data_IF_982007156940
#
_entry.id   IF_982007156940
#
_cell.length_a   1.000
_cell.length_b   1.000
_cell.length_c   1.000
_cell.angle_alpha   90.00
_cell.angle_beta   90.00
_cell.angle_gamma   90.00
#
_symmetry.space_group_name_H-M   'P 1'
#
loop_
_entity.id
_entity.type
_entity.pdbx_description
1 polymer ?
#
# COMPACT_ATOMS: atom_id res chain seq x y z
N UNK A 1 15.28 38.62 -0.87
CA UNK A 1 15.54 37.25 -0.82
C UNK A 1 15.29 36.91 0.57
N UNK A 2 13.98 36.24 1.02
CA UNK A 2 13.89 35.65 2.62
C UNK A 2 14.05 34.28 2.32
N UNK A 3 15.42 33.91 2.62
CA UNK A 3 16.00 32.04 2.44
C UNK A 3 15.37 31.54 3.76
N UNK A 4 14.83 30.48 3.73
CA UNK A 4 14.33 29.18 4.31
C UNK A 4 14.61 29.39 6.03
N UNK A 5 13.44 29.28 6.20
CA UNK A 5 13.13 28.74 7.52
C UNK A 5 12.21 26.98 7.53
N UNK A 6 12.98 26.62 6.82
CA UNK A 6 12.11 25.18 7.09
C UNK A 6 13.34 24.14 7.22
N UNK A 7 14.57 24.61 6.96
CA UNK A 7 15.82 23.51 7.38
C UNK A 7 15.82 23.14 8.26
N UNK A 8 15.02 22.26 9.03
CA UNK A 8 15.05 21.77 10.67
C UNK A 8 13.32 20.98 10.72
N UNK A 9 12.39 20.91 10.16
CA UNK A 9 11.57 20.26 10.58
C UNK A 9 11.42 19.07 9.54
N UNK A 10 11.97 17.71 10.17
CA UNK A 10 12.06 16.61 9.59
C UNK A 10 10.50 16.07 9.24
N UNK A 11 10.23 16.25 7.79
CA UNK A 11 8.77 16.07 7.14
C UNK A 11 8.44 14.66 7.51
N UNK A 12 8.02 14.24 8.48
CA UNK A 12 7.12 12.91 9.35
C UNK A 12 5.63 13.02 9.43
N UNK A 13 5.28 12.06 8.45
CA UNK A 13 4.13 11.67 8.76
C UNK A 13 3.79 10.34 8.53
N UNK A 14 2.96 9.77 9.74
CA UNK A 14 2.37 8.30 9.56
C UNK A 14 0.95 8.62 9.74
N UNK A 15 0.35 6.75 9.20
CA UNK A 15 -0.91 7.31 8.92
C UNK A 15 -1.11 5.48 8.78
N UNK A 16 -2.45 4.93 9.51
CA UNK A 16 -2.70 3.64 9.39
C UNK A 16 -4.22 3.33 8.77
N UNK A 17 -4.29 2.54 7.74
CA UNK A 17 -5.84 2.44 7.64
C UNK A 17 -6.42 0.99 7.00
N UNK A 18 -7.55 0.92 7.70
CA UNK A 18 -7.97 -0.87 7.73
C UNK A 18 -9.04 -0.94 7.02
N UNK A 19 -9.49 -2.00 5.96
CA UNK A 19 -11.05 -2.51 5.74
C UNK A 19 -10.95 -3.99 6.72
N UNK A 20 -11.88 -5.18 5.82
CA UNK A 20 -12.18 -6.39 6.55
C UNK A 20 -11.04 -6.88 5.91
N UNK A 21 -10.74 -6.63 4.70
CA UNK A 21 -9.57 -7.49 3.59
C UNK A 21 -8.46 -7.15 3.98
N UNK A 22 -7.68 -5.72 4.35
CA UNK A 22 -6.54 -5.44 4.17
C UNK A 22 -6.26 -4.68 5.20
N UNK A 23 -4.99 -3.99 6.09
CA UNK A 23 -4.47 -3.33 6.66
C UNK A 23 -3.56 -2.69 5.99
N UNK A 24 -3.54 -1.55 5.98
CA UNK A 24 -2.44 -0.32 5.42
C UNK A 24 -1.55 0.46 6.11
N UNK A 25 -0.21 0.67 6.46
CA UNK A 25 0.11 1.24 7.26
C UNK A 25 1.10 2.32 6.10
N UNK A 26 1.03 3.71 6.46
CA UNK A 26 2.42 4.18 5.54
C UNK A 26 2.66 5.35 6.70
N UNK A 27 4.48 5.15 6.79
CA UNK A 27 5.15 5.96 7.53
C UNK A 27 6.15 7.00 6.35
N UNK A 28 5.99 7.93 6.34
CA UNK A 28 6.99 9.07 5.93
C UNK A 28 7.77 9.95 6.86
N UNK A 29 9.70 9.65 6.54
CA UNK A 29 10.59 10.81 6.70
C UNK A 29 11.14 10.68 6.37
N UNK A 30 11.36 12.41 5.67
CA UNK A 30 11.64 13.33 4.55
C UNK A 30 11.33 12.79 3.77
N UNK A 31 12.09 11.72 2.53
CA UNK A 31 11.68 11.30 0.97
C UNK A 31 12.04 10.19 1.28
N UNK A 32 11.85 9.36 2.43
CA UNK A 32 11.88 7.83 2.85
C UNK A 32 10.23 7.57 2.89
N UNK A 33 9.69 6.71 2.35
CA UNK A 33 8.11 5.96 2.20
C UNK A 33 8.08 4.48 2.65
N UNK A 34 7.89 3.97 4.04
CA UNK A 34 8.00 2.40 4.13
C UNK A 34 6.64 2.50 3.99
N UNK A 35 5.85 1.37 3.48
CA UNK A 35 4.95 0.93 3.47
C UNK A 35 4.27 -0.63 3.85
N UNK A 36 3.75 -0.66 4.93
CA UNK A 36 3.46 -2.23 5.15
C UNK A 36 2.02 -2.38 5.22
N UNK A 37 1.93 -3.48 3.80
CA UNK A 37 0.26 -4.16 3.36
C UNK A 37 -0.07 -5.26 4.59
N UNK A 38 -0.67 -5.78 4.78
CA UNK A 38 -1.38 -6.78 5.52
C UNK A 38 -2.60 -6.98 4.98
N UNK A 39 -2.70 -8.10 4.60
CA UNK A 39 -3.91 -8.89 3.77
C UNK A 39 -4.10 -10.48 4.20
N UNK A 40 -5.12 -11.11 3.96
CA UNK A 40 -5.60 -12.31 4.16
C UNK A 40 -4.72 -13.10 3.07
N UNK A 41 -4.26 -14.20 3.27
CA UNK A 41 -3.48 -15.32 2.38
C UNK A 41 -3.65 -15.96 1.47
N UNK A 42 -4.80 -16.06 1.08
CA UNK A 42 -5.62 -16.43 -0.10
C UNK A 42 -5.45 -15.27 -1.31
N UNK A 43 -5.25 -13.99 -0.80
CA UNK A 43 -5.03 -13.07 -1.93
C UNK A 43 -3.21 -12.44 -2.42
N UNK A 44 -2.86 -11.97 -3.10
CA UNK A 44 -1.44 -12.00 -3.43
C UNK A 44 -1.48 -10.05 -3.75
N UNK A 45 -1.99 -9.21 -3.37
CA UNK A 45 -1.99 -7.77 -4.42
C UNK A 45 -0.45 -7.30 -4.08
N UNK A 46 0.45 -8.00 -3.90
CA UNK A 46 1.59 -7.53 -4.49
C UNK A 46 1.88 -6.66 -5.98
N UNK A 47 1.21 -6.90 -6.97
CA UNK A 47 1.36 -6.30 -8.11
C UNK A 47 0.37 -4.97 -8.08
N UNK A 48 -1.22 -4.94 -7.40
CA UNK A 48 -1.84 -3.68 -7.47
C UNK A 48 -0.96 -2.73 -6.30
N UNK A 49 -0.25 -3.17 -5.20
CA UNK A 49 0.18 -2.17 -4.59
C UNK A 49 1.75 -1.89 -5.23
N UNK A 50 2.28 -2.52 -6.06
CA UNK A 50 3.34 -1.84 -6.47
C UNK A 50 2.55 -0.76 -7.88
N UNK A 51 1.86 -1.22 -8.19
CA UNK A 51 0.94 -0.13 -9.24
C UNK A 51 0.51 1.20 -8.59
N UNK A 52 -0.13 0.69 -7.30
CA UNK A 52 -0.37 2.21 -7.01
C UNK A 52 0.82 2.82 -6.16
N UNK A 53 1.95 2.30 -5.70
CA UNK A 53 3.35 3.33 -5.40
C UNK A 53 4.02 3.33 -6.59
N UNK A 54 3.75 3.16 -7.78
CA UNK A 54 4.34 3.92 -9.63
C UNK A 54 3.40 5.55 -9.53
N UNK A 55 2.05 4.59 -9.00
CA UNK A 55 1.02 6.08 -9.73
C UNK A 55 1.65 7.21 -8.54
N UNK A 56 2.26 6.85 -7.47
CA UNK A 56 2.78 8.20 -6.52
C UNK A 56 4.30 8.41 -6.73
N UNK A 57 4.70 7.72 -7.73
CA UNK A 57 6.21 8.51 -8.07
C UNK A 57 7.31 7.40 -7.02
N UNK A 58 6.96 6.84 -6.34
CA UNK A 58 7.29 5.75 -5.24
C UNK A 58 8.32 5.37 -5.85
N UNK A 59 9.94 5.25 -5.80
CA UNK A 59 11.05 4.45 -6.24
C UNK A 59 11.28 3.14 -5.26
N UNK A 60 10.91 2.14 -5.68
CA UNK A 60 10.77 0.80 -4.68
C UNK A 60 11.84 0.39 -4.78
N UNK A 61 12.73 0.79 -3.26
CA UNK A 61 13.97 0.62 -3.01
C UNK A 61 14.10 -1.35 -2.65
N UNK A 62 13.39 -1.42 -2.07
CA UNK A 62 13.10 -3.10 -1.31
C UNK A 62 11.57 -3.50 -1.17
N UNK A 63 11.34 -4.92 -1.39
CA UNK A 63 9.99 -5.65 -0.65
C UNK A 63 10.44 -6.66 0.19
N UNK A 64 9.91 -7.01 1.36
CA UNK A 64 10.11 -8.01 2.03
C UNK A 64 8.67 -8.52 1.98
N UNK A 65 8.13 -9.94 1.62
CA UNK A 65 6.94 -10.79 2.06
C UNK A 65 7.41 -11.45 3.32
N UNK A 66 6.47 -11.76 3.52
CA UNK A 66 6.10 -13.00 4.79
C UNK A 66 4.55 -13.30 5.11
N UNK A 67 4.54 -14.51 5.12
CA UNK A 67 2.99 -14.84 6.18
C UNK A 67 3.48 -14.73 7.72
N UNK A 68 2.44 -14.48 8.40
CA UNK A 68 2.29 -14.76 9.73
C UNK A 68 0.98 -14.66 9.72
N UNK A 69 0.85 -16.47 10.43
CA UNK A 69 -0.51 -17.05 10.82
C UNK A 69 -1.40 -17.23 9.13
N UNK A 70 -2.75 -16.56 9.36
CA UNK A 70 -3.58 -16.40 8.34
C UNK A 70 -3.17 -14.92 7.41
N UNK A 71 -2.01 -14.49 7.65
CA UNK A 71 -1.75 -13.16 6.90
C UNK A 71 -0.81 -12.67 6.14
N UNK A 72 -0.98 -12.61 4.66
CA UNK A 72 0.07 -12.01 3.87
C UNK A 72 0.73 -10.82 4.03
N UNK A 73 2.27 -10.50 4.52
CA UNK A 73 2.50 -9.23 5.06
C UNK A 73 3.59 -8.69 4.28
N UNK A 74 3.44 -7.65 3.46
CA UNK A 74 4.55 -7.16 2.53
C UNK A 74 4.94 -5.68 2.83
N UNK A 75 6.19 -5.16 2.89
CA UNK A 75 6.69 -3.99 3.67
C UNK A 75 7.87 -3.62 2.04
N UNK A 76 6.97 -2.54 2.04
CA UNK A 76 7.92 -1.87 0.81
C UNK A 76 8.93 -0.78 1.10
N UNK A 77 9.91 -0.65 1.32
CA UNK A 77 10.93 0.82 1.48
C UNK A 77 11.37 0.98 0.05
N UNK A 78 10.86 2.51 0.43
CA UNK A 78 10.26 3.54 -1.38
C UNK A 78 10.62 4.77 -0.79
N UNK A 79 11.23 5.37 -1.87
CA UNK A 79 11.58 6.67 -1.84
C UNK A 79 10.75 7.55 -2.76
N UNK A 80 10.44 8.81 -2.20
CA UNK A 80 9.60 10.00 -3.02
C UNK A 80 11.28 10.58 -4.46
N UNK A 81 10.59 10.28 -5.65
CA UNK A 81 11.22 10.67 -6.90
C UNK A 81 11.61 12.05 -6.43
N UNK A 82 12.61 12.52 -6.77
CA UNK A 82 13.01 14.47 -7.20
C UNK A 82 11.72 15.07 -7.83
N UNK A 83 11.60 16.47 -6.79
CA UNK A 83 10.71 17.17 -7.32
C UNK A 83 9.07 16.38 -7.06
N UNK A 84 8.80 15.42 -6.35
CA UNK A 84 7.66 14.82 -6.22
C UNK A 84 7.08 15.05 -4.57
N UNK A 85 5.82 15.38 -4.18
CA UNK A 85 5.45 15.52 -3.19
C UNK A 85 4.42 14.77 -2.49
N UNK A 86 4.64 13.29 -1.82
CA UNK A 86 3.65 12.71 -1.52
C UNK A 86 2.93 12.71 0.01
N UNK A 87 1.67 12.39 0.16
CA UNK A 87 1.02 12.61 1.50
C UNK A 87 0.70 10.79 2.25
N UNK A 88 0.81 10.56 3.33
CA UNK A 88 1.04 9.59 3.35
C UNK A 88 -0.69 8.84 3.28
N UNK A 89 -1.76 9.92 3.70
CA UNK A 89 -3.00 9.39 3.85
C UNK A 89 -3.42 9.08 2.50
N UNK A 90 -3.54 9.67 1.18
CA UNK A 90 -3.08 9.69 -0.46
C UNK A 90 -2.88 8.27 -0.92
N UNK A 91 -1.44 8.03 0.04
CA UNK A 91 -1.12 6.43 -0.67
C UNK A 91 -1.71 5.39 0.16
N UNK A 92 -2.04 5.57 1.28
CA UNK A 92 -2.95 4.45 2.30
C UNK A 92 -3.87 4.17 1.73
N UNK A 93 -5.13 5.55 1.51
CA UNK A 93 -6.43 5.63 0.94
C UNK A 93 -6.28 4.40 -0.12
N UNK A 94 -5.48 4.77 -1.39
CA UNK A 94 -5.43 4.47 -2.70
C UNK A 94 -4.87 2.82 -2.63
N UNK A 95 -4.13 2.37 -1.56
CA UNK A 95 -3.19 0.83 -1.55
C UNK A 95 -4.64 0.13 -1.01
N UNK A 96 -5.65 0.84 0.18
CA UNK A 96 -6.63 0.92 0.20
C UNK A 96 -7.77 0.24 -0.66
N UNK A 97 -8.01 1.24 -1.06
CA UNK A 97 -8.78 1.06 -2.27
C UNK A 97 -8.54 -0.24 -3.40
N UNK A 98 -7.82 -0.04 -4.13
CA UNK A 98 -6.91 -1.00 -5.02
C UNK A 98 -7.11 -2.40 -4.56
N UNK A 99 -6.96 -2.95 -3.10
CA UNK A 99 -6.49 -4.45 -2.43
C UNK A 99 -7.99 -4.56 -2.47
N UNK A 100 -8.71 -3.88 -1.84
CA UNK A 100 -10.09 -4.24 -1.42
C UNK A 100 -11.13 -4.39 -2.66
N UNK A 101 -11.01 -3.20 -3.83
CA UNK A 101 -11.12 -3.82 -4.98
C UNK A 101 -11.18 -4.91 -6.13
N UNK A 102 -9.45 -5.94 -5.30
CA UNK A 102 -9.01 -7.17 -6.08
C UNK A 102 -9.65 -8.42 -5.02
N UNK A 103 -9.67 -7.92 -3.59
CA UNK A 103 -10.41 -9.01 -3.00
C UNK A 103 -12.13 -9.13 -3.12
N UNK A 104 -13.07 -8.08 -3.84
CA UNK A 104 -14.10 -7.84 -4.41
C UNK A 104 -14.51 -8.84 -5.96
N UNK A 105 -13.34 -8.41 -6.45
CA UNK A 105 -13.48 -9.55 -7.92
C UNK A 105 -13.20 -10.88 -7.76
N UNK A 106 -12.27 -11.24 -6.76
CA UNK A 106 -12.09 -12.17 -6.38
C UNK A 106 -13.35 -13.14 -5.67
N UNK A 107 -14.07 -12.31 -4.80
CA UNK A 107 -14.85 -12.88 -4.46
C UNK A 107 -16.08 -12.95 -5.17
N UNK A 108 -16.06 -12.38 -5.87
CA UNK A 108 -17.36 -12.69 -7.42
C UNK A 108 -17.22 -13.63 -8.15
N UNK A 109 -15.61 -14.06 -8.70
CA UNK A 109 -15.23 -14.87 -9.53
C UNK A 109 -15.31 -16.50 -8.40
N UNK A 110 -14.91 -16.13 -7.41
CA UNK A 110 -15.16 -17.67 -6.72
C UNK A 110 -16.65 -17.83 -6.60
N UNK A 111 -17.67 -17.07 -6.71
CA UNK A 111 -19.27 -17.31 -6.37
C UNK A 111 -19.46 -17.49 -7.94
N UNK A 112 -19.14 -17.14 -8.95
CA UNK A 112 -19.55 -17.22 -10.45
C UNK A 112 -19.15 -18.96 -10.42
N UNK A 113 -17.73 -19.35 -10.29
CA UNK A 113 -17.39 -20.18 -10.16
C UNK A 113 -18.10 -21.42 -9.20
N UNK A 114 -18.60 -21.11 -8.36
CA UNK A 114 -19.41 -21.91 -7.66
C UNK A 114 -20.37 -22.54 -7.71
N UNK A 115 -21.26 -21.46 -8.76
CA UNK A 115 -22.44 -21.87 -8.98
C UNK A 115 -22.62 -22.65 -10.36
N UNK A 116 -21.14 -22.61 -11.09
CA UNK A 116 -21.40 -23.28 -12.67
C UNK A 116 -21.31 -24.69 -12.17
N UNK A 117 -20.37 -25.16 -10.91
CA UNK A 117 -19.84 -26.74 -10.60
C UNK A 117 -21.43 -27.40 -10.16
N UNK A 118 -22.20 -26.67 -9.62
CA UNK A 118 -23.65 -26.99 -8.96
C UNK A 118 -24.49 -27.57 -10.20
N UNK A 119 -24.67 -27.37 -11.36
CA UNK A 119 -25.41 -27.96 -12.58
C UNK A 119 -24.57 -29.12 -12.74
#
# INVERSE_FOLDING_TARGET
MSNNELDGAIRSSWVQRRSKECHVDVHIVENAVNVQLTEWKNANSLPHAAKVLDEFHLEIISVVGQIVDDHRIFVFNTKVSEGCSVYALAVAERLLQAVDAQHQALNILGQALAAKVTI
#
